data_IF_359906467213
#
_entry.id   IF_359906467213
#
_cell.length_a   1.000
_cell.length_b   1.000
_cell.length_c   1.000
_cell.angle_alpha   90.00
_cell.angle_beta   90.00
_cell.angle_gamma   90.00
#
_symmetry.space_group_name_H-M   'P 1'
#
loop_
_entity.id
_entity.type
_entity.pdbx_description
1 polymer ?
#
# COMPACT_ATOMS: atom_id res chain seq x y z
N UNK A 1 -27.53 -1.78 -7.81
CA UNK A 1 -27.40 -3.25 -7.12
C UNK A 1 -25.88 -2.62 -6.27
N UNK A 2 -25.82 -2.02 -5.28
CA UNK A 2 -24.77 -1.60 -4.57
C UNK A 2 -24.02 -2.37 -3.64
N UNK A 3 -23.61 -3.37 -3.96
CA UNK A 3 -22.74 -4.47 -3.57
C UNK A 3 -21.68 -3.39 -2.87
N UNK A 4 -21.96 -3.53 -1.28
CA UNK A 4 -20.93 -3.15 -0.01
C UNK A 4 -20.01 -4.41 -0.27
N UNK A 5 -18.83 -4.49 -0.64
CA UNK A 5 -17.57 -5.19 -1.18
C UNK A 5 -16.86 -5.04 0.73
N UNK A 6 -17.37 -6.15 1.77
CA UNK A 6 -16.48 -6.29 2.63
C UNK A 6 -15.13 -6.67 2.57
N UNK A 7 -14.36 -5.51 2.71
CA UNK A 7 -12.84 -6.04 2.37
C UNK A 7 -12.21 -6.74 3.72
N UNK A 8 -11.62 -8.00 4.17
CA UNK A 8 -11.20 -9.10 4.96
C UNK A 8 -9.92 -8.77 5.04
N UNK A 9 -9.59 -7.64 5.91
CA UNK A 9 -7.42 -7.68 6.53
C UNK A 9 -7.86 -8.80 7.66
N UNK A 10 -6.46 -9.13 7.23
CA UNK A 10 -5.80 -9.84 8.96
C UNK A 10 -5.51 -8.55 9.92
N UNK A 11 -4.86 -7.09 8.83
CA UNK A 11 -4.37 -6.82 10.06
C UNK A 11 -4.01 -5.24 9.49
N UNK A 12 -4.57 -4.08 10.19
CA UNK A 12 -4.29 -2.64 9.11
C UNK A 12 -4.10 -1.86 10.27
N UNK A 13 -2.50 -1.06 10.10
CA UNK A 13 -2.31 -0.37 10.78
C UNK A 13 -2.18 1.27 10.57
N UNK A 14 -2.83 1.79 11.07
CA UNK A 14 -2.58 3.52 10.79
C UNK A 14 -1.75 4.27 11.92
N UNK A 15 -0.82 4.83 11.30
CA UNK A 15 -0.13 6.22 11.91
C UNK A 15 -0.57 7.30 11.61
N UNK A 16 -0.25 8.27 12.08
CA UNK A 16 -0.44 9.34 11.95
C UNK A 16 0.56 10.56 13.08
N UNK A 17 1.56 11.31 12.48
CA UNK A 17 2.29 12.45 13.08
C UNK A 17 1.68 13.79 13.83
N UNK A 18 2.37 14.51 14.70
CA UNK A 18 2.29 15.05 14.86
C UNK A 18 1.08 16.60 14.09
N UNK A 19 2.13 16.35 12.46
CA UNK A 19 1.43 17.37 11.69
C UNK A 19 0.00 17.15 10.60
N UNK A 20 0.15 15.28 10.97
CA UNK A 20 -1.39 15.09 10.47
C UNK A 20 -0.74 14.05 9.28
N UNK A 21 -0.06 14.37 8.73
CA UNK A 21 0.97 12.90 7.52
C UNK A 21 0.42 11.62 7.99
N UNK A 22 -0.10 10.91 7.35
CA UNK A 22 -0.85 9.76 7.81
C UNK A 22 0.23 8.12 7.10
N UNK A 23 0.05 7.30 7.88
CA UNK A 23 0.73 6.24 6.86
C UNK A 23 -0.44 5.01 7.35
N UNK A 24 -0.90 4.26 6.53
CA UNK A 24 -2.04 3.52 6.74
C UNK A 24 -1.04 1.73 5.51
N UNK A 25 -1.17 1.00 7.02
CA UNK A 25 -0.20 -0.97 6.15
C UNK A 25 -1.42 -1.36 6.13
N UNK A 26 -1.47 -2.23 5.33
CA UNK A 26 -3.36 -3.56 5.01
C UNK A 26 -2.45 -4.69 4.74
N UNK A 27 -2.82 -5.99 5.34
CA UNK A 27 -2.56 -7.05 4.76
C UNK A 27 -4.12 -7.74 4.97
N UNK A 28 -4.37 -7.74 3.49
CA UNK A 28 -5.58 -8.75 3.14
C UNK A 28 -5.60 -9.95 3.74
N UNK A 29 -6.89 -10.52 3.85
CA UNK A 29 -6.65 -12.18 4.17
C UNK A 29 -6.50 -13.54 2.97
N UNK A 30 -6.66 -12.76 1.91
CA UNK A 30 -6.42 -13.49 1.02
C UNK A 30 -6.10 -12.40 -0.41
N UNK A 31 -5.67 -13.25 -1.72
CA UNK A 31 -4.71 -12.37 -2.87
C UNK A 31 -5.99 -12.43 -3.43
N UNK A 32 -7.60 -12.80 -3.25
CA UNK A 32 -8.33 -11.98 -4.44
C UNK A 32 -9.34 -10.92 -3.45
N UNK A 33 -8.53 -9.75 -3.04
CA UNK A 33 -9.02 -8.51 -3.18
C UNK A 33 -8.37 -7.67 -4.04
N UNK A 34 -9.62 -6.94 -4.30
CA UNK A 34 -9.76 -5.81 -5.07
C UNK A 34 -9.11 -4.79 -4.52
N UNK A 35 -7.75 -4.06 -4.66
CA UNK A 35 -6.96 -3.11 -4.19
C UNK A 35 -7.28 -1.73 -5.44
N UNK A 36 -7.26 -0.66 -5.42
CA UNK A 36 -7.90 0.40 -6.03
C UNK A 36 -6.34 1.03 -5.81
N UNK A 37 -6.04 1.68 -6.94
CA UNK A 37 -4.44 2.65 -6.40
C UNK A 37 -5.04 3.95 -7.40
N UNK A 38 -5.36 4.82 -7.25
CA UNK A 38 -5.31 6.17 -7.90
C UNK A 38 -3.89 6.30 -8.48
N UNK A 39 -4.05 5.79 -10.20
CA UNK A 39 -2.70 6.21 -10.87
C UNK A 39 -2.84 7.30 -11.89
N UNK A 40 -4.23 8.16 -11.81
CA UNK A 40 -4.22 9.21 -12.68
C UNK A 40 -3.36 10.29 -12.70
N UNK A 41 -2.62 10.69 -13.03
CA UNK A 41 -1.34 11.83 -12.90
C UNK A 41 -0.46 11.56 -11.79
N UNK A 42 -0.74 9.95 -11.68
CA UNK A 42 0.88 9.30 -10.93
C UNK A 42 2.01 8.88 -11.52
N UNK A 43 3.11 9.08 -10.65
CA UNK A 43 3.88 8.51 -11.32
C UNK A 43 4.63 6.93 -11.11
N UNK A 44 4.28 5.85 -12.00
CA UNK A 44 3.51 4.87 -11.70
C UNK A 44 4.78 3.94 -12.48
N UNK A 45 5.82 2.85 -11.09
CA UNK A 45 6.76 2.22 -11.44
C UNK A 45 6.55 0.68 -10.77
N UNK A 46 6.93 -0.97 -11.74
CA UNK A 46 7.24 -1.64 -10.73
C UNK A 46 8.25 -1.45 -9.97
N UNK A 47 8.77 -2.42 -8.77
CA UNK A 47 9.93 -2.08 -7.74
C UNK A 47 10.14 -4.06 -6.96
N UNK A 48 10.61 -4.47 -6.56
CA UNK A 48 10.99 -5.56 -6.36
C UNK A 48 11.24 -5.01 -4.31
N UNK A 49 10.05 -6.26 -3.75
CA UNK A 49 10.17 -5.96 -2.23
C UNK A 49 10.46 -7.69 -2.12
N UNK A 50 11.13 -8.30 -1.08
CA UNK A 50 11.90 -9.23 -0.99
C UNK A 50 11.54 -10.37 -2.09
N UNK A 51 11.96 -9.81 -3.36
CA UNK A 51 11.88 -10.63 -4.58
C UNK A 51 10.46 -11.12 -5.30
N UNK A 52 9.74 -9.78 -4.62
CA UNK A 52 8.20 -9.88 -5.04
C UNK A 52 8.32 -8.97 -6.16
N UNK A 53 7.40 -8.91 -6.90
CA UNK A 53 6.80 -7.84 -8.21
C UNK A 53 5.87 -6.65 -6.93
N UNK A 54 6.12 -5.22 -7.37
CA UNK A 54 5.60 -4.63 -6.65
C UNK A 54 5.26 -3.67 -7.64
N UNK A 55 4.26 -2.68 -7.19
CA UNK A 55 3.34 -1.74 -8.04
C UNK A 55 3.88 -0.08 -6.88
N UNK A 56 4.27 0.78 -7.54
CA UNK A 56 4.69 1.92 -6.62
C UNK A 56 4.22 2.66 -7.70
N UNK A 57 3.25 3.69 -6.64
CA UNK A 57 2.42 4.75 -7.57
C UNK A 57 3.03 5.69 -6.77
N UNK A 58 2.85 6.60 -7.11
CA UNK A 58 3.34 8.40 -6.52
C UNK A 58 2.84 9.53 -6.59
N UNK A 59 1.95 10.33 -6.27
CA UNK A 59 1.01 11.28 -6.40
C UNK A 59 0.83 12.50 -5.92
N UNK A 60 1.51 13.45 -6.06
CA UNK A 60 1.37 14.82 -5.16
C UNK A 60 1.85 14.61 -3.62
N UNK A 61 2.72 14.15 -3.50
CA UNK A 61 3.33 13.36 -1.64
C UNK A 61 2.97 12.40 -1.21
N UNK A 62 2.08 11.64 -1.46
CA UNK A 62 1.44 10.29 -1.23
C UNK A 62 2.36 9.17 -2.28
N UNK A 63 2.97 8.15 -2.13
CA UNK A 63 2.87 7.06 -2.29
C UNK A 63 2.28 5.84 -1.52
N UNK A 64 1.70 4.98 -2.55
CA UNK A 64 1.35 4.05 -2.16
C UNK A 64 2.00 2.81 -3.40
N UNK A 65 2.59 1.67 -2.27
CA UNK A 65 2.92 0.74 -2.24
C UNK A 65 1.80 -0.73 -2.57
N UNK A 66 1.92 -1.53 -3.06
CA UNK A 66 1.02 -2.80 -3.08
C UNK A 66 1.69 -3.78 -4.07
N UNK A 67 1.86 -4.99 -2.74
CA UNK A 67 2.72 -6.10 -3.32
C UNK A 67 1.72 -7.50 -2.92
N UNK A 68 2.03 -8.82 -3.58
CA UNK A 68 1.51 -10.35 -3.30
C UNK A 68 2.56 -10.85 -3.28
N UNK A 69 2.52 -11.71 -1.99
CA UNK A 69 3.51 -12.94 -1.16
C UNK A 69 2.38 -13.66 -1.26
N UNK A 70 2.52 -14.32 -0.15
CA UNK A 70 1.15 -15.36 0.50
C UNK A 70 -0.15 -14.35 0.66
N UNK A 71 -0.25 -13.28 1.06
CA UNK A 71 -1.16 -12.36 1.19
C UNK A 71 -1.00 -10.59 0.29
N UNK A 72 -1.72 -10.22 -0.41
CA UNK A 72 -1.59 -8.93 -0.62
C UNK A 72 -1.66 -7.87 0.21
N UNK A 73 -0.30 -7.34 0.30
CA UNK A 73 -0.19 -6.00 1.10
C UNK A 73 -0.25 -4.93 0.24
N UNK A 74 -1.08 -3.70 1.07
CA UNK A 74 -1.01 -1.95 0.95
C UNK A 74 0.10 -1.36 1.66
N UNK A 75 0.62 -0.72 1.35
CA UNK A 75 1.17 0.31 2.18
C UNK A 75 0.92 1.66 1.48
N UNK A 76 0.26 2.64 2.27
CA UNK A 76 0.12 4.14 1.42
C UNK A 76 0.35 5.25 2.80
N UNK A 77 1.06 5.89 1.87
CA UNK A 77 1.44 7.13 3.00
C UNK A 77 2.05 7.96 2.27
N UNK A 78 1.81 9.62 3.40
CA UNK A 78 2.23 10.79 2.95
C UNK A 78 3.58 11.08 3.54
N UNK A 79 4.57 10.41 3.03
CA UNK A 79 5.82 10.39 2.93
C UNK A 79 7.32 10.19 2.14
N UNK A 80 8.17 10.65 2.17
CA UNK A 80 9.01 10.32 1.06
C UNK A 80 8.82 8.71 0.68
N UNK A 81 8.79 8.67 -0.49
CA UNK A 81 9.61 7.08 -1.21
C UNK A 81 9.90 6.11 -1.27
N UNK A 82 11.39 6.42 -0.14
CA UNK A 82 12.32 6.18 0.20
C UNK A 82 11.73 5.36 1.67
N UNK A 83 11.13 6.24 2.52
CA UNK A 83 11.08 5.58 3.86
C UNK A 83 9.71 4.98 3.53
N UNK A 84 8.83 5.06 2.60
CA UNK A 84 7.93 4.10 2.03
C UNK A 84 7.91 2.31 1.73
N UNK A 85 9.35 2.47 1.03
CA UNK A 85 10.18 1.62 0.33
C UNK A 85 10.69 0.74 1.41
N UNK A 86 11.81 1.34 2.41
CA UNK A 86 11.96 0.34 3.93
C UNK A 86 11.02 0.24 4.11
N UNK A 87 10.15 0.44 4.85
CA UNK A 87 8.42 -0.06 5.34
C UNK A 87 8.54 -1.03 4.77
N UNK A 88 8.08 -1.40 3.68
CA UNK A 88 7.96 -2.33 2.54
C UNK A 88 8.37 -3.19 2.85
N UNK A 89 9.66 -3.38 3.09
CA UNK A 89 11.05 -3.93 2.74
C UNK A 89 11.47 -4.51 4.74
N UNK A 90 10.76 -3.61 5.45
CA UNK A 90 10.71 -4.44 6.82
C UNK A 90 9.81 -5.60 7.47
N UNK A 91 9.04 -5.48 6.51
CA UNK A 91 7.67 -6.55 6.50
C UNK A 91 8.37 -7.89 6.24
N UNK A 92 7.54 -9.19 6.87
CA UNK A 92 7.89 -10.55 7.09
C UNK A 92 6.99 -11.04 6.39
#
# INVERSE_FOLDING_TARGET
>A
MDKTEKRNHLEAIHYANDQGQTIRFTRYSNSNTDVRIDTEGAAVQNIMIHDKEAILAEKQGLVSIVWEDDTLFSLIGETERAELIKMAESIK
#
